data_IF_618317481705
#
_entry.id   IF_618317481705
#
_cell.length_a   1.000
_cell.length_b   1.000
_cell.length_c   1.000
_cell.angle_alpha   90.00
_cell.angle_beta   90.00
_cell.angle_gamma   90.00
#
_symmetry.space_group_name_H-M   'P 1'
#
loop_
_entity.id
_entity.type
_entity.pdbx_description
1 polymer ?
#
# COMPACT_ATOMS: atom_id res chain seq x y z
N UNK A 1 -35.00 -43.19 62.55
CA UNK A 1 -34.33 -42.40 61.60
C UNK A 1 -34.46 -42.41 60.07
N UNK A 2 -35.11 -41.05 59.39
CA UNK A 2 -35.19 -41.06 58.12
C UNK A 2 -34.35 -40.52 57.48
N UNK A 3 -33.41 -40.89 56.62
CA UNK A 3 -32.68 -40.23 55.65
C UNK A 3 -32.72 -39.53 54.49
N UNK A 4 -32.45 -38.37 54.82
CA UNK A 4 -33.32 -37.80 53.91
C UNK A 4 -32.03 -37.84 52.50
N UNK A 5 -31.78 -38.18 51.50
CA UNK A 5 -30.92 -38.10 50.28
C UNK A 5 -31.35 -36.67 49.77
N UNK A 6 -30.69 -35.84 49.67
CA UNK A 6 -30.18 -34.26 48.58
C UNK A 6 -30.10 -34.97 47.76
N UNK A 7 -30.75 -34.76 46.23
CA UNK A 7 -30.05 -34.20 45.10
C UNK A 7 -29.65 -33.27 44.65
N UNK A 8 -28.38 -33.41 44.54
CA UNK A 8 -27.63 -32.36 44.01
C UNK A 8 -27.86 -31.88 41.91
N UNK A 9 -28.68 -31.22 42.03
CA UNK A 9 -28.81 -30.87 40.49
C UNK A 9 -27.53 -29.86 39.85
N UNK A 10 -26.48 -30.78 39.18
CA UNK A 10 -25.00 -29.95 38.55
C UNK A 10 -26.20 -29.26 37.13
N UNK A 11 -25.87 -28.09 37.34
CA UNK A 11 -25.97 -27.28 36.18
C UNK A 11 -25.12 -26.52 35.16
N UNK A 12 -24.59 -27.40 34.14
CA UNK A 12 -23.78 -27.18 33.15
C UNK A 12 -23.80 -26.21 32.56
N UNK A 13 -23.36 -24.92 32.57
CA UNK A 13 -23.39 -23.90 32.06
C UNK A 13 -22.70 -24.04 30.80
N UNK A 14 -23.21 -24.01 29.23
CA UNK A 14 -22.55 -24.72 28.30
C UNK A 14 -22.10 -23.55 27.61
N UNK A 15 -21.22 -22.83 27.66
CA UNK A 15 -20.47 -21.30 27.62
C UNK A 15 -20.43 -21.95 26.01
N UNK A 16 -21.00 -21.16 25.06
CA UNK A 16 -20.92 -21.13 23.54
C UNK A 16 -19.42 -20.61 23.59
N UNK A 17 -18.71 -21.00 23.22
CA UNK A 17 -17.38 -20.08 22.50
C UNK A 17 -18.10 -19.44 21.32
N UNK A 18 -17.78 -17.85 21.44
CA UNK A 18 -17.93 -17.17 20.21
C UNK A 18 -17.39 -18.10 18.78
N UNK A 19 -17.92 -18.17 17.94
CA UNK A 19 -17.53 -18.71 16.33
C UNK A 19 -16.68 -18.00 15.84
N UNK A 20 -15.01 -18.51 15.61
CA UNK A 20 -13.98 -17.33 15.36
C UNK A 20 -14.63 -16.54 13.92
N UNK A 21 -14.20 -15.24 14.29
CA UNK A 21 -14.95 -14.35 12.87
C UNK A 21 -13.95 -14.76 11.80
N UNK A 22 -14.75 -15.11 10.84
CA UNK A 22 -14.23 -15.29 9.35
C UNK A 22 -13.40 -14.49 8.90
N UNK A 23 -12.38 -14.97 8.86
CA UNK A 23 -11.12 -13.88 8.29
C UNK A 23 -11.60 -13.45 6.65
N UNK A 24 -11.45 -12.30 6.57
CA UNK A 24 -11.94 -11.67 5.17
C UNK A 24 -11.81 -12.50 3.81
N UNK A 25 -12.47 -12.42 2.78
CA UNK A 25 -11.77 -12.79 1.59
C UNK A 25 -11.03 -11.85 0.77
N UNK A 26 -9.99 -11.68 0.39
CA UNK A 26 -9.49 -10.79 -0.67
C UNK A 26 -8.30 -10.61 -1.47
N UNK A 27 -8.55 -9.96 -2.27
CA UNK A 27 -7.68 -10.07 -3.98
C UNK A 27 -7.31 -9.05 -4.37
N UNK A 28 -6.35 -8.58 -4.52
CA UNK A 28 -5.88 -7.67 -5.69
C UNK A 28 -4.33 -7.92 -6.33
N UNK A 29 -5.05 -7.39 -7.94
CA UNK A 29 -4.35 -6.44 -9.01
C UNK A 29 -3.65 -5.44 -9.03
N UNK A 30 -2.66 -4.65 -8.92
CA UNK A 30 -2.33 -3.22 -9.10
C UNK A 30 -1.25 -2.98 -9.84
N UNK A 31 -1.69 -2.21 -10.47
CA UNK A 31 -0.06 -0.80 -10.92
C UNK A 31 0.27 -0.06 -9.73
N UNK A 32 1.52 -0.11 -9.88
CA UNK A 32 2.23 0.38 -8.56
C UNK A 32 3.28 1.45 -8.99
N UNK A 33 3.08 2.63 -8.67
CA UNK A 33 4.49 3.58 -9.21
C UNK A 33 5.29 4.36 -8.01
N UNK A 34 6.23 4.35 -7.50
CA UNK A 34 6.76 5.22 -6.06
C UNK A 34 7.88 5.91 -6.57
N UNK A 35 8.16 7.30 -5.84
CA UNK A 35 9.46 7.10 -5.90
C UNK A 35 9.67 8.01 -4.72
N UNK A 36 11.21 7.59 -4.26
CA UNK A 36 11.61 7.81 -3.05
C UNK A 36 12.95 8.53 -2.58
N UNK A 37 13.27 9.36 -1.45
CA UNK A 37 14.45 9.79 -1.10
C UNK A 37 15.91 9.48 -1.76
N UNK A 38 15.82 7.82 -1.48
CA UNK A 38 17.05 6.99 -1.68
C UNK A 38 18.24 7.17 -3.51
N UNK A 39 18.92 7.18 -3.16
CA UNK A 39 19.59 6.88 -4.44
C UNK A 39 18.83 5.54 -5.42
N UNK A 40 19.66 5.74 -6.47
CA UNK A 40 18.89 4.88 -7.66
C UNK A 40 20.27 3.88 -7.57
N UNK A 41 19.94 2.64 -7.88
CA UNK A 41 18.28 1.69 -7.39
C UNK A 41 18.36 1.46 -5.50
N UNK A 42 17.17 1.91 -5.00
CA UNK A 42 17.04 2.03 -4.11
C UNK A 42 17.47 0.73 -2.73
N UNK A 43 18.67 0.10 -1.98
CA UNK A 43 18.42 -0.48 -1.53
C UNK A 43 17.76 -1.36 -0.69
N UNK A 44 16.67 -0.82 -0.21
CA UNK A 44 15.48 -1.54 0.55
C UNK A 44 14.80 -2.08 -0.32
N UNK A 45 14.79 -2.00 -1.85
CA UNK A 45 14.14 -3.33 -2.38
C UNK A 45 14.76 -4.56 -3.17
N UNK A 46 15.90 -4.60 -2.31
CA UNK A 46 16.66 -5.27 -2.54
C UNK A 46 17.13 -6.10 -0.82
N UNK A 47 16.71 -5.79 -0.04
CA UNK A 47 16.35 -5.80 1.28
C UNK A 47 17.72 -5.61 2.51
N UNK A 48 18.19 -4.33 1.67
CA UNK A 48 19.13 -3.91 2.12
C UNK A 48 18.90 -2.27 3.15
N UNK A 49 19.69 -2.15 4.08
CA UNK A 49 18.68 -0.68 4.64
C UNK A 49 18.70 0.80 3.61
N UNK A 50 17.70 1.77 3.56
CA UNK A 50 17.70 3.03 2.86
C UNK A 50 19.29 3.71 2.54
N UNK A 51 19.73 3.73 1.20
CA UNK A 51 20.75 4.87 1.24
C UNK A 51 20.51 6.41 1.54
N UNK A 52 19.04 6.89 1.97
CA UNK A 52 18.84 7.99 2.54
C UNK A 52 18.29 8.06 3.62
N UNK A 53 18.15 8.46 4.34
CA UNK A 53 17.38 8.91 6.10
C UNK A 53 17.19 10.10 6.33
N UNK A 54 15.83 11.00 6.26
CA UNK A 54 14.83 9.87 6.40
C UNK A 54 14.52 9.20 5.06
N UNK A 55 13.31 8.14 5.10
CA UNK A 55 13.33 7.76 3.73
C UNK A 55 11.93 7.92 3.08
N UNK A 56 12.05 9.22 2.84
CA UNK A 56 10.69 10.07 1.75
C UNK A 56 10.55 9.64 0.73
N UNK A 57 8.69 8.87 0.71
CA UNK A 57 8.05 8.28 -0.14
C UNK A 57 6.87 9.13 -0.74
N UNK A 58 6.32 9.24 -2.08
CA UNK A 58 5.32 8.78 -2.75
C UNK A 58 4.86 7.48 -3.41
N UNK A 59 3.80 6.49 -2.87
CA UNK A 59 3.43 5.86 -3.62
C UNK A 59 2.10 5.58 -4.54
N UNK A 60 1.75 5.73 -5.60
CA UNK A 60 0.31 5.59 -6.22
C UNK A 60 0.05 3.91 -6.43
N UNK A 61 -1.12 3.43 -5.97
CA UNK A 61 -1.49 2.29 -6.21
C UNK A 61 -2.72 2.34 -6.92
N UNK A 62 -2.88 2.12 -8.09
CA UNK A 62 -4.07 2.15 -9.20
C UNK A 62 -4.67 0.09 -8.82
N UNK A 63 -5.48 -0.11 -8.50
CA UNK A 63 -6.36 -1.77 -8.36
C UNK A 63 -6.54 -2.23 -9.61
N UNK A 64 -6.24 -2.58 -10.84
CA UNK A 64 -6.40 -3.15 -11.55
C UNK A 64 -7.78 -4.09 -11.89
N UNK A 65 -7.29 -4.65 -10.80
CA UNK A 65 -8.56 -5.96 -10.54
C UNK A 65 -8.79 -6.04 -9.49
N UNK A 66 -9.85 -6.24 -8.37
CA UNK A 66 -9.62 -6.71 -7.06
C UNK A 66 -10.81 -6.95 -6.39
N UNK A 67 -11.11 -7.74 -5.13
CA UNK A 67 -12.40 -7.65 -4.63
C UNK A 67 -11.90 -7.60 -3.00
N UNK A 68 -12.69 -7.41 -1.98
CA UNK A 68 -12.50 -7.68 -0.54
C UNK A 68 -13.96 -8.10 -0.01
N UNK A 69 -14.21 -8.84 0.66
CA UNK A 69 -15.86 -9.66 0.58
C UNK A 69 -17.20 -9.23 -0.58
N UNK A 70 -16.55 -9.31 -1.47
CA UNK A 70 -17.59 -9.22 -2.73
C UNK A 70 -17.47 -7.81 -3.11
N UNK A 71 -16.89 -7.13 -2.14
CA UNK A 71 -16.39 -5.61 -3.13
C UNK A 71 -15.64 -5.44 -3.97
N UNK A 72 -16.39 -5.00 -5.61
CA UNK A 72 -15.33 -4.75 -6.34
C UNK A 72 -14.25 -3.47 -6.19
N UNK A 73 -13.00 -3.60 -5.86
CA UNK A 73 -12.09 -2.69 -6.08
C UNK A 73 -11.29 -2.25 -7.29
N UNK A 74 -11.61 -2.79 -8.58
CA UNK A 74 -11.23 -2.35 -9.73
C UNK A 74 -11.61 -0.65 -9.77
N UNK A 75 -10.75 -0.13 -10.21
CA UNK A 75 -10.45 1.26 -10.78
C UNK A 75 -10.34 2.35 -9.32
N UNK A 76 -10.25 1.43 -8.04
CA UNK A 76 -9.76 2.32 -6.97
C UNK A 76 -8.00 2.96 -7.12
N UNK A 77 -7.96 4.09 -6.87
CA UNK A 77 -6.67 4.56 -6.63
C UNK A 77 -6.13 5.24 -5.55
N UNK A 78 -5.14 4.85 -4.80
CA UNK A 78 -4.79 6.03 -3.17
C UNK A 78 -3.48 6.42 -3.68
N UNK A 79 -2.74 6.98 -2.76
CA UNK A 79 -1.46 7.25 -2.92
C UNK A 79 -1.11 7.37 -1.47
N UNK A 80 0.30 7.11 -1.30
CA UNK A 80 0.66 6.70 0.37
C UNK A 80 1.56 7.67 0.13
N UNK A 81 1.91 8.91 0.88
CA UNK A 81 2.78 9.74 1.17
C UNK A 81 3.36 8.99 2.55
N UNK A 82 4.83 8.86 2.86
CA UNK A 82 5.25 8.63 4.15
C UNK A 82 6.56 8.85 3.98
N UNK A 83 7.17 8.40 5.61
CA UNK A 83 8.52 8.90 6.11
C UNK A 83 8.41 7.26 6.95
N UNK A 84 9.31 6.36 6.21
CA UNK A 84 9.21 4.55 6.24
C UNK A 84 9.14 4.83 7.79
N UNK A 85 8.31 4.10 8.37
CA UNK A 85 8.62 3.81 10.06
C UNK A 85 8.42 4.66 10.72
N UNK A 86 7.87 5.67 10.65
CA UNK A 86 7.31 7.28 11.10
C UNK A 86 6.00 7.06 11.09
N UNK A 87 5.76 7.40 9.62
CA UNK A 87 4.11 7.87 9.39
C UNK A 87 3.68 7.48 8.05
N UNK A 88 2.45 7.70 7.76
CA UNK A 88 2.32 7.53 6.38
C UNK A 88 0.56 8.81 6.56
N UNK A 89 0.49 9.12 5.22
CA UNK A 89 -0.60 9.90 4.80
C UNK A 89 -1.19 8.73 4.11
N UNK A 90 -2.43 8.42 3.88
CA UNK A 90 -3.02 7.38 2.43
C UNK A 90 -4.81 8.71 2.23
N UNK A 91 -4.39 8.91 1.02
CA UNK A 91 -5.28 9.72 0.14
C UNK A 91 -6.41 8.75 -0.59
N UNK A 92 -7.47 8.29 -0.96
CA UNK A 92 -8.22 7.57 -2.00
C UNK A 92 -8.71 8.57 -2.78
N UNK A 93 -9.06 8.19 -4.44
CA UNK A 93 -9.29 8.91 -5.10
C UNK A 93 -10.89 9.40 -4.42
N UNK A 94 -11.46 10.56 -4.68
CA UNK A 94 -12.79 10.97 -4.52
C UNK A 94 -13.84 10.64 -5.46
N UNK A 95 -13.17 9.17 -6.72
CA UNK A 95 -14.57 8.77 -7.58
C UNK A 95 -14.51 7.18 -6.97
N UNK A 96 -14.10 7.28 -5.92
CA UNK A 96 -14.89 5.84 -5.17
C UNK A 96 -15.94 6.16 -4.40
N UNK A 97 -16.75 5.05 -4.26
CA UNK A 97 -17.84 5.23 -3.36
C UNK A 97 -17.59 4.48 -1.90
N UNK A 98 -18.49 4.86 -1.25
CA UNK A 98 -18.52 4.66 0.20
C UNK A 98 -17.94 3.27 0.48
N UNK A 99 -18.55 2.30 -0.08
CA UNK A 99 -18.41 0.83 -0.24
C UNK A 99 -17.25 0.28 -0.50
N UNK A 100 -16.48 0.89 -1.86
CA UNK A 100 -14.97 0.70 -1.93
C UNK A 100 -14.11 1.49 -0.77
N UNK A 101 -14.31 2.91 -0.45
CA UNK A 101 -13.78 3.49 0.69
C UNK A 101 -13.75 2.55 1.90
N UNK A 102 -14.51 1.91 2.48
CA UNK A 102 -14.59 1.18 3.68
C UNK A 102 -14.10 -0.41 3.75
N UNK A 103 -14.32 -0.49 2.49
CA UNK A 103 -13.12 -1.80 1.87
C UNK A 103 -11.73 -2.07 2.15
N UNK A 104 -11.54 -0.25 1.43
CA UNK A 104 -10.27 0.01 1.47
C UNK A 104 -9.58 -0.07 2.89
N UNK A 105 -10.06 0.59 3.41
CA UNK A 105 -9.92 1.00 4.66
C UNK A 105 -9.80 -0.52 5.92
N UNK A 106 -10.06 -1.43 5.62
CA UNK A 106 -10.39 -2.67 6.29
C UNK A 106 -9.38 -3.43 5.38
N UNK A 107 -9.08 -3.04 4.40
CA UNK A 107 -7.48 -3.94 3.63
C UNK A 107 -6.62 -3.34 4.36
N UNK A 108 -6.52 -2.17 4.54
CA UNK A 108 -5.46 -1.25 4.93
C UNK A 108 -4.17 -2.31 5.67
N UNK A 109 -4.97 -3.36 6.49
CA UNK A 109 -3.84 -3.60 8.00
C UNK A 109 -3.39 -4.99 7.56
N UNK A 110 -4.34 -5.75 6.13
CA UNK A 110 -3.76 -7.06 5.63
C UNK A 110 -2.75 -6.44 4.55
N UNK A 111 -3.34 -5.41 3.62
CA UNK A 111 -2.31 -5.36 2.12
C UNK A 111 -1.40 -4.36 2.85
N UNK A 112 -1.50 -3.44 3.54
CA UNK A 112 -0.53 -2.28 3.42
C UNK A 112 -0.44 -1.94 4.80
N UNK A 113 -0.04 -3.08 5.44
CA UNK A 113 0.27 -3.02 7.31
C UNK A 113 1.82 -2.08 7.19
N UNK A 114 2.70 -2.19 7.14
CA UNK A 114 3.61 -1.31 7.10
C UNK A 114 3.28 0.31 6.52
N UNK A 115 1.99 0.20 5.95
CA UNK A 115 1.71 2.15 5.88
C UNK A 115 0.64 2.52 6.74
N UNK A 116 0.26 1.44 6.78
CA UNK A 116 -1.39 1.64 8.29
C UNK A 116 -0.58 1.67 9.79
N UNK A 117 0.55 1.12 9.82
CA UNK A 117 0.98 1.53 11.05
C UNK A 117 1.78 2.82 10.80
N UNK A 118 1.27 3.68 11.84
CA UNK A 118 1.19 4.91 11.97
C UNK A 118 1.15 6.35 11.29
N UNK A 119 -0.40 5.83 10.72
CA UNK A 119 -1.00 6.74 9.29
C UNK A 119 -1.39 7.15 10.43
N UNK A 120 -1.48 8.88 9.94
CA UNK A 120 -1.79 10.26 10.38
C UNK A 120 -3.17 10.38 10.18
N UNK A 121 -3.46 10.04 8.17
CA UNK A 121 -4.77 10.19 7.61
C UNK A 121 -5.52 9.43 6.74
N UNK A 122 -6.57 8.58 6.86
CA UNK A 122 -6.85 7.90 5.36
C UNK A 122 -8.42 9.03 5.12
N UNK A 123 -8.40 9.70 3.72
CA UNK A 123 -9.52 10.72 3.43
C UNK A 123 -9.42 10.26 2.11
N UNK A 124 -10.33 10.78 1.30
CA UNK A 124 -10.70 10.68 -0.11
C UNK A 124 -9.89 11.78 -0.37
N UNK A 125 -9.69 11.83 -1.57
CA UNK A 125 -9.57 13.49 -2.42
C UNK A 125 -8.86 13.31 -3.95
N UNK A 126 -8.77 14.30 -4.86
CA UNK A 126 -9.08 14.22 -6.29
C UNK A 126 -7.21 13.90 -6.20
N UNK A 127 -7.10 12.25 -7.16
CA UNK A 127 -5.93 11.88 -7.72
C UNK A 127 -5.94 11.97 -9.22
N UNK A 128 -4.68 12.66 -9.85
CA UNK A 128 -4.03 12.05 -10.76
C UNK A 128 -2.81 10.85 -10.65
N UNK A 129 -3.02 10.22 -12.45
CA UNK A 129 -1.95 9.28 -13.02
C UNK A 129 -1.80 9.82 -14.46
N UNK A 130 -0.77 9.36 -14.80
CA UNK A 130 -0.12 9.63 -16.10
C UNK A 130 1.05 8.40 -15.79
N UNK A 131 0.71 7.42 -17.17
CA UNK A 131 1.68 6.35 -17.39
C UNK A 131 1.91 6.21 -18.52
N UNK A 132 2.99 6.32 -19.10
CA UNK A 132 3.84 6.03 -20.59
C UNK A 132 4.36 5.50 -20.19
N UNK A 133 4.97 4.60 -21.04
CA UNK A 133 6.51 3.61 -21.37
C UNK A 133 7.73 4.45 -20.88
N UNK A 134 7.69 6.08 -20.72
CA UNK A 134 8.92 6.55 -20.63
C UNK A 134 8.86 7.28 -19.75
N UNK A 135 8.07 7.41 -19.18
CA UNK A 135 7.46 8.56 -17.86
C UNK A 135 6.25 8.30 -16.95
N UNK A 136 6.56 8.32 -15.56
CA UNK A 136 5.28 8.60 -14.88
C UNK A 136 4.83 9.62 -14.23
N UNK A 137 3.86 10.14 -14.05
CA UNK A 137 3.41 11.13 -13.22
C UNK A 137 2.39 11.15 -12.60
N UNK A 138 2.28 11.49 -11.09
CA UNK A 138 0.82 11.44 -10.46
C UNK A 138 1.17 12.54 -9.41
N UNK A 139 -0.33 12.66 -8.85
CA UNK A 139 -0.29 14.01 -8.01
C UNK A 139 -1.58 13.48 -7.07
N UNK A 140 -1.26 14.08 -6.25
CA UNK A 140 -2.39 14.56 -4.89
C UNK A 140 -2.48 15.62 -4.12
N UNK A 141 -3.46 16.06 -3.11
CA UNK A 141 -3.67 17.23 -2.20
C UNK A 141 -2.06 18.10 -2.20
N UNK A 142 -1.21 17.37 -1.66
CA UNK A 142 0.09 17.29 -0.57
C UNK A 142 1.23 16.75 -1.56
N UNK A 143 1.07 16.07 -2.52
CA UNK A 143 2.42 15.54 -3.46
C UNK A 143 2.19 15.12 -4.91
N UNK A 144 3.72 15.40 -5.26
CA UNK A 144 3.47 15.64 -6.63
C UNK A 144 4.78 14.61 -7.13
N UNK A 145 4.94 13.38 -7.93
CA UNK A 145 6.41 13.18 -8.82
C UNK A 145 5.80 13.00 -10.51
N UNK A 146 6.82 13.17 -10.79
CA UNK A 146 7.46 13.00 -12.45
C UNK A 146 8.43 12.42 -12.16
N UNK A 147 8.36 11.22 -12.89
CA UNK A 147 9.68 10.43 -12.93
C UNK A 147 9.73 9.76 -14.52
N UNK A 148 11.24 9.40 -15.32
CA UNK A 148 11.29 9.28 -16.50
C UNK A 148 12.22 7.58 -16.05
N UNK A 149 11.95 6.87 -17.02
CA UNK A 149 12.09 5.19 -16.66
C UNK A 149 14.03 5.70 -17.25
N UNK A 150 14.57 4.67 -16.63
CA UNK A 150 16.11 4.30 -16.77
C UNK A 150 16.19 3.64 -18.16
N UNK A 151 17.17 4.06 -18.37
CA UNK A 151 17.51 3.10 -19.91
C UNK A 151 18.79 2.14 -19.76
N UNK A 152 19.39 1.01 -19.85
CA UNK A 152 20.73 0.85 -20.68
C UNK A 152 21.40 1.21 -21.28
N UNK A 153 22.42 0.77 -21.75
CA UNK A 153 23.35 1.26 -23.03
C UNK A 153 22.69 0.86 -24.36
N UNK A 154 21.47 -0.15 -24.59
CA UNK A 154 20.86 -0.82 -25.92
C UNK A 154 19.58 0.19 -25.46
N UNK A 155 19.37 1.44 -24.76
CA UNK A 155 18.42 1.77 -25.26
C UNK A 155 17.05 1.32 -24.36
N UNK A 156 17.07 -0.15 -23.87
CA UNK A 156 16.01 -0.66 -22.97
C UNK A 156 15.29 0.05 -21.52
N UNK A 157 14.68 0.05 -21.38
CA UNK A 157 14.17 0.06 -20.15
C UNK A 157 14.87 -1.00 -19.43
N UNK A 158 15.40 -0.44 -17.88
CA UNK A 158 16.24 -0.95 -17.02
C UNK A 158 15.14 -1.90 -16.32
N UNK A 159 15.13 -3.61 -16.29
CA UNK A 159 14.41 -4.07 -15.32
C UNK A 159 14.67 -4.98 -14.60
N UNK A 160 14.42 -5.19 -13.01
CA UNK A 160 14.89 -5.74 -12.18
C UNK A 160 13.93 -6.89 -11.54
N UNK A 161 14.77 -8.06 -11.73
CA UNK A 161 13.95 -9.67 -12.02
C UNK A 161 14.10 -10.02 -10.33
N UNK A 162 13.10 -11.20 -9.93
CA UNK A 162 14.05 -11.95 -8.61
C UNK A 162 14.04 -11.03 -7.01
N UNK A 163 13.13 -9.83 -7.24
CA UNK A 163 13.33 -9.26 -6.37
C UNK A 163 12.98 -10.10 -5.12
N UNK A 164 13.60 -10.13 -3.24
CA UNK A 164 12.69 -10.29 -2.48
C UNK A 164 11.77 -10.29 -1.86
N UNK A 165 11.17 -9.19 -2.07
CA UNK A 165 9.77 -8.98 -2.06
C UNK A 165 8.92 -9.68 -3.47
N UNK A 166 7.81 -10.62 -2.76
CA UNK A 166 7.16 -11.50 -4.25
C UNK A 166 6.05 -10.97 -4.19
N UNK A 167 6.00 -9.63 -3.80
CA UNK A 167 4.58 -9.11 -4.57
C UNK A 167 5.20 -7.85 -5.94
N UNK A 168 6.43 -8.01 -5.89
CA UNK A 168 6.37 -6.55 -6.69
C UNK A 168 7.16 -7.16 -7.92
N UNK A 169 6.17 -7.21 -9.05
CA UNK A 169 6.27 -8.19 -10.46
C UNK A 169 6.64 -7.05 -11.38
N UNK A 170 7.37 -7.40 -12.25
CA UNK A 170 7.43 -6.23 -13.56
C UNK A 170 8.11 -5.43 -13.48
N UNK A 171 9.22 -5.26 -12.27
CA UNK A 171 9.74 -4.36 -11.79
C UNK A 171 10.38 -3.44 -12.67
N UNK A 172 10.16 -1.98 -13.24
CA UNK A 172 11.13 -1.44 -13.90
C UNK A 172 11.69 -0.15 -13.39
N UNK A 173 12.77 0.07 -13.85
CA UNK A 173 13.73 1.04 -12.61
C UNK A 173 13.06 2.65 -13.86
N UNK A 174 12.83 3.74 -12.71
CA UNK A 174 12.74 5.18 -12.60
C UNK A 174 13.47 5.72 -12.24
N UNK A 175 14.17 7.13 -12.76
CA UNK A 175 14.74 7.73 -11.24
C UNK A 175 13.65 9.60 -11.82
N UNK A 176 13.59 9.93 -10.56
CA UNK A 176 12.63 11.00 -10.32
C UNK A 176 13.40 12.52 -10.95
N UNK A 177 12.47 12.82 -11.91
CA UNK A 177 12.72 14.64 -12.36
C UNK A 177 11.81 15.84 -11.24
N UNK A 178 11.25 15.13 -10.61
CA UNK A 178 10.92 16.04 -9.32
C UNK A 178 10.03 14.99 -8.37
N UNK A 179 10.23 14.98 -7.51
CA UNK A 179 9.28 14.48 -6.32
C UNK A 179 9.09 14.70 -5.37
N UNK A 180 8.05 15.86 -5.02
CA UNK A 180 7.89 16.76 -3.92
C UNK A 180 6.68 16.36 -3.20
N UNK A 181 6.37 17.03 -1.83
CA UNK A 181 5.70 17.02 -0.74
C UNK A 181 5.69 18.16 -0.35
N UNK A 182 4.61 18.73 0.35
CA UNK A 182 4.16 20.34 1.06
C UNK A 182 3.15 19.97 2.09
N UNK A 183 3.20 18.97 3.09
CA UNK A 183 2.11 19.82 4.28
C UNK A 183 2.72 20.37 5.43
N UNK A 184 1.51 20.67 6.46
CA UNK A 184 2.00 21.79 7.74
C UNK A 184 2.94 21.26 8.38
N UNK A 185 3.42 19.89 8.42
CA UNK A 185 4.13 19.52 9.11
C UNK A 185 5.79 19.11 8.55
N UNK A 186 5.65 18.50 7.35
CA UNK A 186 6.64 17.86 6.38
C UNK A 186 6.53 18.38 5.50
N UNK A 187 8.18 18.65 4.86
CA UNK A 187 8.00 18.70 2.61
C UNK A 187 9.49 18.51 2.86
N UNK A 188 9.52 18.15 1.34
CA UNK A 188 10.73 17.96 0.61
C UNK A 188 10.47 18.02 -0.95
N UNK A 189 11.52 18.00 -1.53
CA UNK A 189 12.22 18.19 -2.90
C UNK A 189 13.27 17.70 -3.39
N UNK A 190 13.05 16.40 -3.61
CA UNK A 190 14.17 14.96 -4.69
C UNK A 190 13.88 15.11 -5.80
N UNK A 191 15.07 15.25 -6.18
CA UNK A 191 15.42 15.28 -7.87
C UNK A 191 16.42 14.29 -8.04
N UNK A 192 16.22 13.63 -9.15
CA UNK A 192 17.76 12.26 -9.73
C UNK A 192 17.43 11.33 -8.46
N UNK A 193 16.62 10.82 -7.89
CA UNK A 193 16.39 9.73 -6.95
C UNK A 193 15.35 8.53 -6.95
N UNK A 194 15.81 7.53 -6.80
CA UNK A 194 14.62 6.88 -6.97
C UNK A 194 13.63 6.56 -7.37
N UNK A 195 12.84 5.92 -8.18
CA UNK A 195 11.79 5.58 -8.78
C UNK A 195 11.67 4.49 -9.29
N UNK A 196 10.07 3.81 -9.26
CA UNK A 196 10.11 2.56 -10.14
C UNK A 196 8.61 2.47 -10.57
N UNK A 197 8.42 1.62 -11.57
CA UNK A 197 6.77 1.15 -11.58
C UNK A 197 7.08 -0.60 -11.49
N UNK A 198 5.80 -1.34 -10.81
CA UNK A 198 6.21 -2.57 -10.41
C UNK A 198 3.81 -3.02 -10.67
N UNK A 199 3.85 -4.43 -11.22
CA UNK A 199 2.91 -4.90 -10.58
C UNK A 199 2.48 -5.52 -9.47
N UNK A 200 1.66 -4.96 -8.50
CA UNK A 200 1.29 -6.38 -7.22
C UNK A 200 0.20 -7.06 -7.53
N UNK A 201 0.55 -8.30 -7.01
CA UNK A 201 -0.70 -9.36 -7.12
C UNK A 201 -0.34 -9.96 -5.56
N UNK A 202 -1.26 -9.71 -4.81
CA UNK A 202 -1.86 -10.38 -3.51
C UNK A 202 -3.31 -10.50 -2.78
N UNK A 203 -3.42 -11.46 -2.16
CA UNK A 203 -4.20 -11.50 -1.46
C UNK A 203 -4.30 -12.29 0.19
N UNK A 204 -5.93 -12.90 0.61
CA UNK A 204 -5.89 -13.62 1.60
C UNK A 204 -5.74 -15.21 0.86
N UNK A 205 -4.75 -15.83 1.47
CA UNK A 205 -4.69 -17.40 1.26
C UNK A 205 -5.52 -18.24 1.60
#
# INVERSE_FOLDING_TARGET
MRTILALTTIVVLLLEVPSGARQPSWKMSATVAESCSCTVSCPCNFGGEPSHMPCEGNRIISIDSGNYDGVDLAGVQLIVTFNMRNWSKIYVSDKVSDQQMKAVEAMLPLAFAGFHKGMLSFTKAPITMEVTESRVKFSGPESSVDMEVMKGFNGKAVKVMNLPSAVFQDYTQFRSIAHTHTSATHSWNHKGTNGFTSRWETGSK
#
